data_IF_639180332618
#
_entry.id   IF_639180332618
#
_cell.length_a   1.000
_cell.length_b   1.000
_cell.length_c   1.000
_cell.angle_alpha   90.00
_cell.angle_beta   90.00
_cell.angle_gamma   90.00
#
_symmetry.space_group_name_H-M   'P 1'
#
loop_
_entity.id
_entity.type
_entity.pdbx_description
1 polymer ?
#
# COMPACT_ATOMS: atom_id res chain seq x y z
N UNK A 1 -0.02 -4.68 -2.31
CA UNK A 1 0.75 -6.12 -2.00
C UNK A 1 1.11 -5.87 -0.34
N UNK A 2 0.89 -6.96 0.12
CA UNK A 2 1.53 -7.25 1.57
C UNK A 2 2.69 -8.09 1.87
N UNK A 3 3.49 -7.81 2.76
CA UNK A 3 5.18 -8.60 2.89
C UNK A 3 5.42 -8.53 3.72
N UNK A 4 6.87 -8.95 4.34
CA UNK A 4 7.80 -8.05 4.65
C UNK A 4 8.80 -7.86 3.47
N UNK A 5 10.11 -7.35 4.08
CA UNK A 5 11.09 -7.29 2.63
C UNK A 5 11.23 -8.08 2.32
N UNK A 6 12.14 -8.40 0.87
CA UNK A 6 12.29 -9.69 -0.01
C UNK A 6 11.72 -10.51 0.28
N UNK A 7 10.21 -10.57 0.05
CA UNK A 7 9.50 -11.54 -0.72
C UNK A 7 8.93 -11.01 -1.91
N UNK A 8 9.41 -10.36 -3.02
CA UNK A 8 9.15 -10.97 -3.98
C UNK A 8 7.93 -9.73 -4.58
N UNK A 9 7.48 -8.78 -3.50
CA UNK A 9 6.31 -8.05 -4.15
C UNK A 9 6.74 -7.13 -5.13
N UNK A 10 7.63 -6.31 -5.08
CA UNK A 10 7.98 -5.12 -6.51
C UNK A 10 8.27 -6.09 -7.54
N UNK A 11 8.94 -6.96 -7.78
CA UNK A 11 8.60 -8.44 -8.65
C UNK A 11 7.58 -8.67 -9.32
N UNK A 12 6.65 -9.11 -8.49
CA UNK A 12 5.37 -9.77 -9.12
C UNK A 12 4.20 -8.44 -9.36
N UNK A 13 4.18 -7.15 -8.71
CA UNK A 13 3.77 -6.14 -9.34
C UNK A 13 3.89 -5.79 -10.12
N UNK A 14 5.54 -5.71 -10.54
CA UNK A 14 5.98 -5.04 -12.13
C UNK A 14 5.45 -6.13 -12.80
N UNK A 15 5.44 -7.71 -12.37
CA UNK A 15 5.19 -8.11 -13.84
C UNK A 15 3.52 -8.36 -13.90
N UNK A 16 2.67 -8.66 -12.66
CA UNK A 16 1.39 -8.39 -12.80
C UNK A 16 0.69 -7.04 -13.95
N UNK A 17 1.67 -5.91 -13.53
CA UNK A 17 1.55 -4.84 -14.22
C UNK A 17 1.46 -4.44 -15.87
N UNK A 18 2.66 -5.09 -15.84
CA UNK A 18 2.89 -5.76 -17.52
C UNK A 18 2.16 -6.72 -18.17
N UNK A 19 1.39 -8.01 -17.59
CA UNK A 19 0.89 -8.92 -17.83
C UNK A 19 -0.56 -8.19 -18.16
N UNK A 20 -1.17 -7.42 -17.07
CA UNK A 20 -2.38 -7.63 -17.70
C UNK A 20 -2.62 -5.60 -17.77
N UNK A 21 -1.58 -4.90 -18.31
CA UNK A 21 -1.34 -3.58 -19.16
C UNK A 21 -2.28 -2.14 -18.03
N UNK A 22 -1.94 -2.47 -16.71
CA UNK A 22 -2.54 -2.01 -15.25
C UNK A 22 -1.73 -0.77 -14.96
N UNK A 23 -1.85 -0.29 -14.44
CA UNK A 23 -1.14 1.25 -13.52
C UNK A 23 -0.39 0.19 -12.36
N UNK A 24 0.91 0.98 -12.09
CA UNK A 24 1.83 0.69 -11.16
C UNK A 24 2.16 1.81 -10.15
N UNK A 25 1.80 1.46 -9.02
CA UNK A 25 2.22 2.80 -8.30
C UNK A 25 2.98 1.76 -7.22
N UNK A 26 4.56 2.52 -7.15
CA UNK A 26 5.93 1.93 -6.72
C UNK A 26 5.75 2.50 -5.19
N UNK A 27 6.54 1.92 -4.81
CA UNK A 27 6.98 2.26 -3.32
C UNK A 27 7.53 4.16 -2.85
N UNK A 28 6.76 4.49 -2.45
CA UNK A 28 7.45 6.09 -2.13
C UNK A 28 8.51 6.17 -0.93
N UNK A 29 8.62 5.25 0.00
CA UNK A 29 8.93 4.92 1.07
C UNK A 29 10.73 4.87 -0.10
N UNK A 30 10.82 3.70 -0.70
CA UNK A 30 12.05 3.72 -1.49
C UNK A 30 12.78 5.06 -2.11
N UNK A 31 11.66 6.00 -2.91
CA UNK A 31 12.17 6.98 -3.03
C UNK A 31 12.51 8.00 -2.10
N UNK A 32 12.14 8.04 -0.72
CA UNK A 32 12.63 8.55 0.34
C UNK A 32 14.20 8.29 0.61
N UNK A 33 14.13 6.86 0.79
CA UNK A 33 15.07 6.57 0.92
C UNK A 33 16.59 6.81 0.13
N UNK A 34 16.03 6.55 -1.21
CA UNK A 34 17.06 6.70 -2.40
C UNK A 34 17.78 8.52 -2.54
N UNK A 35 16.59 9.29 -1.96
CA UNK A 35 17.12 10.60 -2.39
C UNK A 35 17.93 11.00 -0.84
N UNK A 36 17.66 10.82 0.15
CA UNK A 36 17.66 11.09 1.70
C UNK A 36 19.06 9.96 2.02
N UNK A 37 19.28 9.02 1.63
CA UNK A 37 20.56 7.84 1.56
C UNK A 37 20.24 6.90 2.87
N UNK A 38 18.78 7.40 4.19
CA UNK A 38 18.72 6.96 5.26
C UNK A 38 17.34 6.78 5.13
N UNK A 39 17.00 5.70 6.14
CA UNK A 39 16.43 5.27 6.60
C UNK A 39 15.24 6.48 7.42
N UNK A 40 13.87 6.82 7.02
CA UNK A 40 13.41 7.07 7.34
C UNK A 40 12.56 7.68 9.21
N UNK A 41 12.66 8.53 9.79
CA UNK A 41 12.42 8.91 11.16
C UNK A 41 10.84 8.98 11.80
N UNK A 42 11.04 8.43 12.84
CA UNK A 42 9.31 8.71 13.22
C UNK A 42 8.30 9.79 13.03
N UNK A 43 8.78 10.72 12.56
CA UNK A 43 8.21 12.16 12.29
C UNK A 43 7.91 11.72 10.94
N UNK A 44 8.62 11.26 10.27
CA UNK A 44 8.50 10.99 8.47
C UNK A 44 7.40 10.20 8.08
N UNK A 45 7.02 9.33 8.98
CA UNK A 45 6.26 8.53 8.58
C UNK A 45 4.82 8.39 8.17
N UNK A 46 4.24 9.83 8.63
CA UNK A 46 2.78 10.36 8.34
C UNK A 46 3.20 10.55 6.85
N UNK A 47 4.36 11.76 6.93
CA UNK A 47 4.55 12.15 5.02
C UNK A 47 4.05 11.14 4.42
N UNK A 48 5.20 9.68 4.50
CA UNK A 48 5.38 8.86 3.49
C UNK A 48 4.14 8.07 3.21
N UNK A 49 3.57 7.77 4.38
CA UNK A 49 1.52 7.05 4.75
C UNK A 49 1.03 8.25 3.63
N UNK A 50 0.85 9.54 3.73
CA UNK A 50 -0.20 10.57 3.05
C UNK A 50 0.57 10.51 1.72
N UNK A 51 2.09 10.69 1.07
CA UNK A 51 2.45 10.24 0.14
C UNK A 51 2.14 9.23 -0.63
N UNK A 52 1.91 8.30 -0.45
CA UNK A 52 1.59 6.81 -1.05
C UNK A 52 -0.13 6.44 -1.24
N UNK A 53 -0.75 7.17 -0.44
CA UNK A 53 -2.25 7.68 -0.53
C UNK A 53 -2.35 8.51 -1.90
N UNK A 54 -1.99 9.75 -1.59
CA UNK A 54 -1.70 10.62 -2.57
C UNK A 54 -1.39 10.21 -3.97
N UNK A 55 -0.37 9.47 -3.89
CA UNK A 55 0.07 8.64 -5.31
C UNK A 55 -1.38 7.85 -6.17
N UNK A 56 -2.07 7.08 -5.24
CA UNK A 56 -2.74 6.24 -5.20
C UNK A 56 -3.99 7.20 -5.60
N UNK A 57 -4.38 8.31 -4.98
CA UNK A 57 -5.66 9.22 -5.54
C UNK A 57 -5.50 9.52 -7.15
N UNK A 58 -4.05 10.06 -7.21
CA UNK A 58 -3.69 11.20 -8.35
C UNK A 58 -3.98 9.89 -9.46
N UNK A 59 -3.36 8.43 -9.18
CA UNK A 59 -3.27 7.46 -10.44
C UNK A 59 -4.91 7.17 -10.47
N UNK A 60 -5.86 6.40 -9.46
CA UNK A 60 -7.49 6.73 -9.68
C UNK A 60 -8.10 8.04 -10.40
N UNK A 61 -7.62 8.88 -10.05
CA UNK A 61 -8.18 10.09 -10.56
C UNK A 61 -8.04 9.87 -12.44
N UNK A 62 -6.59 9.18 -12.87
CA UNK A 62 -6.59 9.55 -14.26
C UNK A 62 -7.31 8.33 -14.85
N UNK A 63 -7.95 7.64 -13.47
CA UNK A 63 -8.41 6.19 -14.52
C UNK A 63 -9.78 6.53 -15.72
N UNK A 64 -9.96 5.93 -16.99
CA UNK A 64 -11.01 6.22 -17.86
C UNK A 64 -12.79 5.75 -16.75
N UNK A 65 -13.12 6.57 -16.83
CA UNK A 65 -14.52 6.42 -16.08
C UNK A 65 -15.22 5.56 -16.71
N UNK A 66 -14.86 5.41 -18.18
CA UNK A 66 -15.97 4.18 -18.38
C UNK A 66 -15.24 2.74 -18.95
N UNK A 67 -14.38 2.96 -18.24
CA UNK A 67 -12.89 1.14 -18.62
C UNK A 67 -14.12 0.52 -17.14
N UNK A 68 -14.77 -0.73 -17.91
CA UNK A 68 -15.18 -1.43 -16.83
C UNK A 68 -13.98 -2.27 -16.42
N UNK A 69 -13.82 -2.11 -14.82
CA UNK A 69 -13.46 -2.80 -13.67
C UNK A 69 -11.81 -2.08 -13.89
N UNK A 70 -11.36 -0.80 -13.80
CA UNK A 70 -9.99 -0.95 -14.04
C UNK A 70 -8.91 -1.51 -12.58
N UNK A 71 -8.38 -1.84 -12.84
CA UNK A 71 -6.84 -2.01 -11.69
C UNK A 71 -6.22 -1.54 -11.32
N UNK A 72 -5.50 -1.24 -10.05
CA UNK A 72 -4.27 -0.43 -9.94
C UNK A 72 -3.54 -1.62 -9.37
N UNK A 73 -2.24 -1.43 -9.24
CA UNK A 73 -1.80 -2.16 -8.49
C UNK A 73 -1.02 -1.35 -7.74
N UNK A 74 -0.72 -1.60 -6.45
CA UNK A 74 0.14 -0.25 -5.25
C UNK A 74 1.24 -1.34 -4.71
N UNK A 75 2.64 -1.34 -4.80
CA UNK A 75 3.79 -1.78 -3.98
C UNK A 75 4.43 -0.79 -3.33
N UNK A 76 4.19 -1.32 -1.43
CA UNK A 76 3.13 -1.58 -1.01
C UNK A 76 2.18 -1.49 -1.42
N UNK A 77 1.01 -2.12 -0.51
CA UNK A 77 -0.22 -0.73 0.45
C UNK A 77 0.48 -0.02 1.29
N UNK A 78 -0.94 1.12 1.87
CA UNK A 78 -0.15 2.10 2.67
C UNK A 78 -0.29 1.06 4.03
N UNK A 79 -0.85 0.34 3.93
CA UNK A 79 -0.96 -0.63 5.61
C UNK A 79 0.69 -0.98 5.86
N UNK A 80 1.55 -1.16 4.58
CA UNK A 80 2.64 -1.27 5.08
C UNK A 80 3.25 -0.29 5.77
N UNK A 81 3.21 0.96 5.48
CA UNK A 81 3.70 1.63 6.18
C UNK A 81 3.15 2.04 7.81
N UNK A 82 1.89 1.49 8.52
CA UNK A 82 1.79 0.82 9.71
C UNK A 82 2.42 -0.33 10.24
N UNK A 83 2.55 -1.28 9.20
CA UNK A 83 3.76 -2.03 9.71
C UNK A 83 4.66 -1.67 9.98
N UNK A 84 5.31 -1.11 9.89
CA UNK A 84 6.92 -0.42 10.07
C UNK A 84 6.70 0.26 10.71
N UNK A 85 5.93 1.15 10.75
CA UNK A 85 6.26 2.02 11.98
C UNK A 85 5.65 1.49 13.15
N UNK A 86 4.99 0.43 13.16
CA UNK A 86 4.70 -0.68 14.69
C UNK A 86 6.11 -0.75 14.80
N UNK A 87 6.80 -1.94 13.59
CA UNK A 87 8.23 -2.47 14.31
C UNK A 87 9.12 -1.84 14.69
N UNK A 88 9.55 -0.63 14.08
CA UNK A 88 10.62 0.32 14.29
C UNK A 88 10.46 1.33 15.83
N UNK A 89 9.47 1.84 15.67
CA UNK A 89 8.90 2.59 16.64
C UNK A 89 7.97 2.87 17.44
N UNK A 90 7.15 1.38 17.29
CA UNK A 90 6.40 0.78 18.12
C UNK A 90 4.98 2.11 17.88
N UNK A 91 4.80 2.49 17.00
CA UNK A 91 3.50 3.49 17.01
C UNK A 91 2.37 2.81 16.73
N UNK A 92 1.46 2.23 17.80
CA UNK A 92 0.26 1.61 17.34
C UNK A 92 -0.95 2.44 16.02
N UNK A 93 -0.70 3.99 16.73
CA UNK A 93 -1.68 4.90 16.16
C UNK A 93 -1.89 4.81 14.65
N UNK A 94 -0.58 4.22 14.20
CA UNK A 94 -0.55 4.91 12.32
C UNK A 94 -1.41 3.42 11.51
N UNK A 95 -1.81 2.74 12.67
CA UNK A 95 -2.86 1.77 12.32
C UNK A 95 -4.08 2.45 11.71
N UNK A 96 -4.67 3.20 12.87
CA UNK A 96 -5.76 3.85 12.55
C UNK A 96 -5.91 5.27 11.43
N UNK A 97 -4.80 5.59 11.55
CA UNK A 97 -4.47 6.54 10.47
C UNK A 97 -4.73 5.53 8.73
N UNK A 98 -3.92 4.70 8.62
CA UNK A 98 -3.66 3.88 7.22
C UNK A 98 -5.22 3.13 7.41
N UNK A 99 -5.93 2.78 8.24
CA UNK A 99 -7.25 1.82 7.39
C UNK A 99 -7.86 3.26 7.22
N UNK A 100 -8.18 4.63 7.84
CA UNK A 100 -9.08 6.23 7.37
C UNK A 100 -8.98 6.64 6.17
N UNK A 101 -7.26 6.71 5.97
CA UNK A 101 -6.95 6.74 4.58
C UNK A 101 -7.51 5.98 3.01
N UNK A 102 -6.88 5.03 3.70
CA UNK A 102 -7.52 3.31 2.46
C UNK A 102 -8.94 3.72 2.16
N UNK A 103 -10.02 3.95 3.80
CA UNK A 103 -11.40 3.74 3.65
C UNK A 103 -11.69 5.08 2.76
N UNK A 104 -11.02 6.30 3.08
CA UNK A 104 -11.53 7.80 2.32
C UNK A 104 -11.39 7.31 0.83
N UNK A 105 -10.26 7.06 0.61
CA UNK A 105 -9.66 6.87 -0.95
C UNK A 105 -10.63 5.56 -1.47
N UNK A 106 -10.97 4.98 -1.21
CA UNK A 106 -12.22 3.59 -1.90
C UNK A 106 -13.33 4.37 -1.64
N UNK A 107 -14.00 4.88 -0.68
CA UNK A 107 -15.32 5.77 -0.79
C UNK A 107 -15.06 7.34 -1.89
N UNK A 108 -13.94 7.80 -2.40
CA UNK A 108 -13.85 9.08 -3.17
C UNK A 108 -13.86 8.39 -4.40
N UNK A 109 -13.17 7.70 -4.38
CA UNK A 109 -12.87 6.49 -6.22
C UNK A 109 -14.09 5.56 -6.34
N UNK A 110 -14.75 4.91 -5.64
CA UNK A 110 -15.56 4.00 -5.50
C UNK A 110 -15.03 2.78 -5.99
N UNK A 111 -14.17 2.33 -5.80
CA UNK A 111 -13.03 0.89 -5.57
C UNK A 111 -13.16 -0.07 -4.22
N UNK A 112 -12.52 -1.35 -4.89
CA UNK A 112 -12.13 -1.97 -3.08
C UNK A 112 -10.45 -2.57 -3.41
N UNK A 113 -10.25 -2.17 -2.04
CA UNK A 113 -9.20 -3.24 -1.51
C UNK A 113 -9.21 -5.06 -2.02
N UNK A 114 -7.90 -4.78 -2.89
CA UNK A 114 -7.48 -6.66 -2.29
C UNK A 114 -6.50 -6.59 -2.43
N UNK A 115 -5.79 -7.56 -1.34
CA UNK A 115 -4.35 -7.99 -0.79
C UNK A 115 -3.95 -8.90 -1.54
N UNK A 116 -2.62 -8.68 -1.98
CA UNK A 116 -2.00 -9.82 -2.47
C UNK A 116 -0.83 -10.01 -1.01
N UNK A 117 -0.77 -10.69 -0.37
CA UNK A 117 -0.10 -11.45 0.70
C UNK A 117 1.65 -11.99 0.29
N UNK A 118 2.64 -11.37 -0.03
CA UNK A 118 3.48 -12.75 -0.62
C UNK A 118 4.62 -13.25 0.75
N UNK A 119 4.64 -14.55 0.52
CA UNK A 119 5.15 -15.52 2.12
C UNK A 119 6.68 -15.28 1.78
N UNK A 120 6.84 -15.45 3.04
CA UNK A 120 8.51 -15.37 3.17
C UNK A 120 9.17 -16.87 2.54
N UNK A 121 8.96 -17.33 1.85
CA UNK A 121 9.48 -18.74 1.09
C UNK A 121 10.08 -18.87 0.13
N UNK A 122 10.91 -17.52 -0.07
CA UNK A 122 11.93 -17.23 -0.84
C UNK A 122 13.40 -16.76 -0.23
N UNK A 123 14.66 -16.94 -0.71
CA UNK A 123 15.70 -16.79 -0.38
C UNK A 123 15.81 -15.03 0.06
N UNK A 124 16.40 -14.74 1.04
CA UNK A 124 16.16 -13.51 1.62
C UNK A 124 17.68 -12.99 1.30
N UNK A 125 17.56 -11.62 0.50
CA UNK A 125 18.81 -11.63 -0.29
C UNK A 125 19.12 -9.61 0.52
N UNK A 126 20.70 -9.32 0.77
CA UNK A 126 20.74 -7.86 1.24
C UNK A 126 20.59 -6.55 -0.04
N UNK A 127 20.30 -5.54 0.33
CA UNK A 127 19.87 -5.06 -1.43
C UNK A 127 20.64 -3.34 -0.41
N UNK A 128 21.39 -3.17 0.65
CA UNK A 128 21.85 -2.01 1.22
C UNK A 128 20.74 -1.33 2.25
N UNK A 129 20.50 -0.23 1.91
CA UNK A 129 19.64 0.49 2.92
C UNK A 129 18.03 0.26 3.06
N UNK A 130 17.47 -0.59 2.78
CA UNK A 130 16.03 -1.28 2.54
C UNK A 130 16.38 -2.61 3.43
N UNK A 131 17.47 -3.02 4.06
CA UNK A 131 16.50 -4.83 4.06
C UNK A 131 17.60 -4.55 5.62
N UNK A 132 16.76 -5.09 6.69
CA UNK A 132 17.35 -5.12 7.74
C UNK A 132 17.76 -6.17 8.34
N UNK A 133 16.99 -7.29 7.54
CA UNK A 133 17.70 -8.92 7.72
C UNK A 133 16.47 -9.87 7.83
N UNK A 134 16.70 -11.19 7.94
CA UNK A 134 15.98 -12.29 7.90
C UNK A 134 14.62 -11.94 9.12
N UNK A 135 15.02 -11.22 9.93
CA UNK A 135 14.42 -11.07 11.49
C UNK A 135 13.57 -10.40 11.49
N UNK A 136 13.53 -8.94 10.47
CA UNK A 136 12.59 -7.83 10.34
C UNK A 136 11.81 -8.37 9.72
N UNK A 137 12.05 -9.44 8.45
CA UNK A 137 11.09 -10.03 7.42
C UNK A 137 9.79 -10.59 8.49
N UNK A 138 10.27 -11.70 9.23
CA UNK A 138 10.15 -12.46 9.80
C UNK A 138 8.57 -11.63 10.73
N UNK A 139 9.33 -10.87 11.60
CA UNK A 139 8.35 -9.76 12.08
C UNK A 139 7.40 -8.96 11.66
N UNK A 140 7.57 -8.29 10.54
CA UNK A 140 6.73 -7.53 9.22
C UNK A 140 5.73 -8.73 9.00
N UNK A 141 6.14 -9.98 8.60
CA UNK A 141 4.76 -11.04 8.24
C UNK A 141 4.33 -11.33 9.66
N UNK A 142 4.58 -11.22 11.06
CA UNK A 142 3.93 -11.89 12.18
C UNK A 142 3.08 -10.32 12.56
N UNK A 143 3.79 -9.17 11.96
CA UNK A 143 2.56 -8.21 12.32
C UNK A 143 1.95 -8.20 11.44
N UNK A 144 1.34 -8.60 10.00
CA UNK A 144 0.72 -8.53 8.77
C UNK A 144 -0.33 -9.40 9.44
N UNK A 145 -0.06 -10.64 9.73
CA UNK A 145 -0.92 -11.85 10.44
C UNK A 145 -1.86 -11.18 12.05
N UNK A 146 -1.05 -10.29 12.64
CA UNK A 146 -1.68 -9.49 13.46
C UNK A 146 -2.82 -8.64 13.62
N UNK A 147 -2.00 -8.06 12.63
CA UNK A 147 -2.77 -6.80 12.41
C UNK A 147 -3.45 -6.69 10.94
N UNK A 148 -4.28 -7.21 10.12
CA UNK A 148 -4.58 -7.52 8.87
C UNK A 148 -5.65 -5.90 8.63
N UNK A 149 -5.46 -5.92 7.21
CA UNK A 149 -5.79 -5.03 6.56
C UNK A 149 -7.33 -4.72 6.76
N UNK A 150 -7.89 -3.84 6.72
CA UNK A 150 -9.28 -3.77 6.93
C UNK A 150 -10.33 -4.94 7.46
N UNK A 151 -10.05 -5.19 8.36
CA UNK A 151 -10.50 -6.62 9.18
C UNK A 151 -12.32 -6.18 10.14
N UNK A 152 -12.86 -7.12 9.42
CA UNK A 152 -14.64 -6.69 9.62
C UNK A 152 -15.26 -5.44 9.10
N UNK A 153 -14.73 -5.02 7.77
CA UNK A 153 -15.50 -4.16 6.90
C UNK A 153 -15.97 -4.97 6.21
N UNK A 154 -17.64 -5.20 6.25
CA UNK A 154 -18.10 -5.99 5.28
C UNK A 154 -17.64 -5.88 3.81
N UNK A 155 -17.40 -6.95 3.06
CA UNK A 155 -16.96 -7.15 1.80
C UNK A 155 -15.08 -6.39 1.51
N UNK A 156 -14.40 -6.18 2.45
CA UNK A 156 -12.92 -6.01 1.91
C UNK A 156 -12.26 -6.88 2.64
N UNK A 157 -12.37 -8.01 3.37
CA UNK A 157 -11.61 -9.09 4.28
C UNK A 157 -11.23 -9.82 2.57
N UNK A 158 -10.52 -9.11 1.47
CA UNK A 158 -9.78 -9.89 0.08
C UNK A 158 -8.60 -9.90 0.33
N UNK A 159 -7.91 -11.33 1.33
CA UNK A 159 -6.52 -11.73 1.19
C UNK A 159 -5.82 -12.66 0.47
N UNK A 160 -4.70 -12.77 -0.62
CA UNK A 160 -4.59 -13.93 -0.72
C UNK A 160 -3.64 -13.64 -0.82
N UNK A 161 -3.12 -15.36 -0.05
CA UNK A 161 -2.21 -16.12 0.21
C UNK A 161 -0.88 -16.51 -0.99
N UNK A 162 0.23 -15.43 -1.31
CA UNK A 162 1.11 -15.89 -2.47
C UNK A 162 2.33 -16.75 -1.98
N UNK A 163 2.39 -18.49 -2.56
CA UNK A 163 3.53 -19.27 -1.80
C UNK A 163 4.16 -19.32 -3.30
N UNK A 164 5.03 -19.82 -3.33
CA UNK A 164 6.61 -20.14 -4.52
C UNK A 164 7.34 -19.45 -5.41
N UNK A 165 7.47 -19.55 -6.09
CA UNK A 165 8.26 -18.36 -7.14
C UNK A 165 7.53 -17.28 -7.70
N UNK A 166 8.35 -16.80 -8.76
CA UNK A 166 7.61 -15.46 -9.43
C UNK A 166 6.31 -16.23 -10.22
N UNK A 167 6.43 -17.30 -10.88
CA UNK A 167 5.79 -17.53 -12.20
C UNK A 167 4.55 -18.39 -11.28
N UNK A 168 4.56 -19.31 -10.28
CA UNK A 168 3.30 -19.16 -9.34
C UNK A 168 2.34 -18.20 -8.92
N UNK A 169 3.46 -17.63 -8.17
CA UNK A 169 2.74 -16.15 -7.90
C UNK A 169 1.50 -15.33 -8.27
N UNK A 170 2.58 -15.32 -9.90
CA UNK A 170 1.79 -14.81 -11.02
C UNK A 170 0.58 -15.50 -11.38
N UNK A 171 0.79 -16.78 -11.72
CA UNK A 171 -0.55 -17.71 -12.15
C UNK A 171 -1.27 -17.46 -11.14
N UNK A 172 -1.61 -17.82 -9.83
CA UNK A 172 -2.32 -17.67 -8.72
C UNK A 172 -3.04 -16.28 -8.40
N UNK A 173 -2.09 -14.91 -9.15
CA UNK A 173 -2.72 -14.08 -9.03
C UNK A 173 -3.70 -13.62 -9.77
N UNK A 174 -3.19 -14.01 -11.33
CA UNK A 174 -4.12 -13.99 -12.42
C UNK A 174 -5.43 -14.55 -12.21
N UNK A 175 -5.17 -15.54 -12.10
CA UNK A 175 -6.83 -16.19 -11.86
C UNK A 175 -8.00 -15.38 -10.86
N UNK A 176 -6.89 -15.18 -9.87
CA UNK A 176 -7.92 -14.51 -8.83
C UNK A 176 -8.45 -13.14 -9.39
N UNK A 177 -7.40 -12.04 -10.37
CA UNK A 177 -7.62 -11.06 -10.86
C UNK A 177 -8.68 -10.91 -11.60
N UNK A 178 -8.60 -11.97 -12.84
CA UNK A 178 -9.56 -12.87 -13.45
C UNK A 178 -11.19 -12.40 -12.96
N UNK A 179 -11.38 -13.34 -11.86
CA UNK A 179 -12.42 -13.83 -11.02
C UNK A 179 -12.83 -12.59 -10.47
N UNK A 180 -12.27 -11.65 -9.98
CA UNK A 180 -12.73 -10.36 -9.62
C UNK A 180 -12.70 -9.57 -10.88
N UNK A 181 -12.47 -9.61 -11.18
CA UNK A 181 -13.03 -8.52 -12.94
C UNK A 181 -14.41 -8.96 -13.49
N UNK A 182 -14.82 -10.55 -13.14
CA UNK A 182 -16.18 -11.00 -13.54
C UNK A 182 -17.28 -10.76 -12.48
N UNK A 183 -16.99 -10.57 -10.93
CA UNK A 183 -17.73 -10.03 -10.12
C UNK A 183 -18.13 -8.79 -9.73
N UNK A 184 -19.46 -8.78 -10.11
CA UNK A 184 -20.58 -7.82 -9.91
C UNK A 184 -19.91 -7.09 -8.85
N UNK A 185 -20.41 -7.88 -7.51
CA UNK A 185 -19.98 -7.01 -6.19
C UNK A 185 -19.06 -6.30 -5.88
N UNK A 186 -17.37 -6.60 -6.98
CA UNK A 186 -16.40 -6.31 -6.96
C UNK A 186 -16.30 -5.45 -7.04
N UNK A 187 -17.25 -5.20 -8.31
CA UNK A 187 -17.24 -3.81 -9.54
C UNK A 187 -17.70 -2.31 -8.87
N UNK A 188 -18.19 -2.51 -7.21
CA UNK A 188 -18.73 -1.29 -7.06
C UNK A 188 -19.99 -0.95 -6.44
N UNK A 189 -19.69 -1.68 -4.99
CA UNK A 189 -21.12 -1.31 -3.46
C UNK A 189 -20.16 0.28 -2.99
N UNK A 190 -20.88 1.21 -2.93
CA UNK A 190 -20.42 2.15 -1.85
C UNK A 190 -20.23 1.51 -0.82
N UNK A 191 -19.28 2.15 -0.06
CA UNK A 191 -19.62 2.10 1.45
C UNK A 191 -20.06 3.49 2.03
N UNK A 192 -20.75 3.49 2.42
CA UNK A 192 -21.39 4.80 3.17
C UNK A 192 -20.66 4.62 4.62
N UNK A 193 -19.82 5.50 5.20
CA UNK A 193 -19.44 5.22 6.86
C UNK A 193 -19.47 7.03 6.94
N UNK A 194 -20.00 7.04 8.30
CA UNK A 194 -20.27 8.63 8.91
C UNK A 194 -19.19 9.33 8.80
N UNK A 195 -17.96 8.80 9.18
CA UNK A 195 -17.01 9.43 9.89
C UNK A 195 -15.94 9.93 8.68
N UNK A 196 -16.54 9.77 7.95
CA UNK A 196 -15.69 10.28 6.08
C UNK A 196 -15.60 12.09 6.81
N UNK A 197 -16.71 12.26 7.02
CA UNK A 197 -17.13 13.84 7.57
C UNK A 197 -16.05 14.27 8.38
N UNK A 198 -15.35 13.62 9.20
CA UNK A 198 -14.37 14.61 10.16
C UNK A 198 -13.22 14.65 9.32
N UNK A 199 -12.62 13.24 7.76
CA UNK A 199 -11.86 13.69 7.29
C UNK A 199 -11.40 14.90 6.38
N UNK A 200 -12.65 15.13 5.45
CA UNK A 200 -12.62 16.14 4.63
C UNK A 200 -12.31 17.82 5.55
N UNK A 201 -12.34 17.96 6.76
CA UNK A 201 -12.15 18.97 7.74
C UNK A 201 -10.99 18.78 7.91
N UNK A 202 -10.62 17.69 8.09
CA UNK A 202 -8.94 17.95 8.32
C UNK A 202 -8.09 18.19 7.41
N UNK A 203 -8.06 17.49 6.20
CA UNK A 203 -7.44 17.77 4.70
C UNK A 203 -7.39 19.56 4.41
N UNK A 204 -8.85 20.41 4.52
CA UNK A 204 -8.98 21.52 4.66
C UNK A 204 -7.60 22.45 5.60
N UNK A 205 -7.43 22.05 6.22
CA UNK A 205 -7.14 22.56 7.96
C UNK A 205 -5.40 22.40 7.04
N UNK A 206 -4.96 21.35 6.76
CA UNK A 206 -3.24 20.99 5.95
C UNK A 206 -2.97 21.78 5.01
N UNK A 207 -3.96 21.70 3.82
CA UNK A 207 -3.53 22.74 2.45
C UNK A 207 -3.42 24.22 2.69
N UNK A 208 -3.63 24.59 3.92
CA UNK A 208 -3.54 25.98 4.29
C UNK A 208 -1.99 26.02 4.41
N UNK A 209 -1.22 25.48 4.11
CA UNK A 209 0.25 25.53 4.48
C UNK A 209 1.32 25.29 3.41
N UNK A 210 2.01 25.85 3.21
CA UNK A 210 3.01 25.99 2.27
C UNK A 210 3.59 24.70 1.42
N UNK A 211 3.58 24.29 0.23
CA UNK A 211 4.66 24.12 -0.97
C UNK A 211 5.81 23.47 -0.28
N UNK A 212 6.01 22.64 0.75
CA UNK A 212 7.17 21.26 0.51
C UNK A 212 6.62 20.08 0.77
N UNK A 213 7.15 19.50 -0.04
CA UNK A 213 7.01 17.68 -0.18
C UNK A 213 7.90 17.58 1.63
N UNK A 214 7.80 16.68 1.78
CA UNK A 214 8.96 15.60 2.67
C UNK A 214 10.57 15.82 2.05
N UNK A 215 10.21 15.67 0.93
CA UNK A 215 11.99 15.16 -0.49
C UNK A 215 12.49 16.47 -0.20
N UNK A 216 11.72 18.01 0.18
CA UNK A 216 12.59 19.25 -0.05
C UNK A 216 13.26 19.18 1.11
N UNK A 217 13.17 18.62 2.15
CA UNK A 217 13.86 19.19 3.51
C UNK A 217 15.35 18.19 3.35
N UNK A 218 14.95 17.43 3.11
CA UNK A 218 16.50 16.66 2.51
C UNK A 218 17.26 16.86 2.10
N UNK A 219 17.30 17.84 1.15
CA UNK A 219 18.12 18.94 0.17
C UNK A 219 18.63 20.01 0.37
N UNK A 220 18.28 19.78 2.26
CA UNK A 220 18.82 21.41 2.45
C UNK A 220 19.67 21.17 3.90
N UNK A 221 19.99 19.97 4.16
CA UNK A 221 20.79 19.81 5.48
C UNK A 221 22.11 18.63 4.95
N UNK A 222 22.39 19.12 3.24
CA UNK A 222 23.71 18.99 2.91
C UNK A 222 24.69 19.54 2.76
#
# INVERSE_FOLDING_TARGET
MLGGECTGKTSLAQALSVDFKIGYIPEVLRDFVDQCQRSPRVEEQDAILLAQCDAIGEALSELDPGATGPILICDPSPWMTAIYSLQYFGDQAMFAKAQALMLALANAHQFNWFHLHCADDIVWRADGLQRDGPSHRANSLALIEQYPPLRGIAGHDRVEFLQGGLDERRRISQCRLDDLAKCPECLGAPVINAEIIAMHSWRRKQTAKPDKSPIDSCTRIC
#
